data_IF_454195448489
#
_entry.id   IF_454195448489
#
_cell.length_a   1.000
_cell.length_b   1.000
_cell.length_c   1.000
_cell.angle_alpha   90.00
_cell.angle_beta   90.00
_cell.angle_gamma   90.00
#
_symmetry.space_group_name_H-M   'P 1'
#
loop_
_entity.id
_entity.type
_entity.pdbx_description
1 polymer ?
#
# COMPACT_ATOMS: atom_id res chain seq x y z
N UNK A 1 45.72 1.76 28.50
CA UNK A 1 43.62 1.85 28.27
C UNK A 1 43.41 2.19 26.98
N UNK A 2 42.61 0.64 26.44
CA UNK A 2 42.54 0.94 25.05
C UNK A 2 40.47 1.11 25.49
N UNK A 3 40.12 2.51 25.03
CA UNK A 3 38.64 2.98 24.69
C UNK A 3 38.31 2.12 24.02
N UNK A 4 37.39 1.04 23.62
CA UNK A 4 36.36 0.20 23.22
C UNK A 4 35.75 0.95 22.77
N UNK A 5 35.42 1.94 21.86
CA UNK A 5 34.06 2.48 21.30
C UNK A 5 33.36 1.34 20.98
N UNK A 6 32.13 1.09 21.78
CA UNK A 6 30.68 0.20 21.26
C UNK A 6 30.29 1.52 20.70
N UNK A 7 30.41 1.39 18.86
CA UNK A 7 29.49 1.70 18.23
C UNK A 7 27.91 0.72 18.39
N UNK A 8 27.08 1.52 19.00
CA UNK A 8 25.93 0.94 19.03
C UNK A 8 25.28 1.54 17.82
N UNK A 9 25.44 0.79 16.52
CA UNK A 9 24.27 0.99 15.81
C UNK A 9 23.45 1.10 16.59
N UNK A 10 22.08 1.85 16.46
CA UNK A 10 21.11 2.48 16.31
C UNK A 10 20.75 1.70 14.93
N UNK A 11 20.08 0.70 15.44
CA UNK A 11 18.79 0.30 14.18
C UNK A 11 18.18 1.38 14.11
N UNK A 12 17.79 2.16 13.56
CA UNK A 12 16.50 2.96 13.23
C UNK A 12 15.45 2.22 12.58
N UNK A 13 14.91 1.24 13.78
CA UNK A 13 13.64 0.62 13.07
C UNK A 13 12.26 1.21 12.59
N UNK A 14 12.69 1.39 11.33
CA UNK A 14 12.03 2.25 10.47
C UNK A 14 10.68 1.79 10.62
N UNK A 15 9.87 2.20 10.19
CA UNK A 15 8.60 1.77 10.19
C UNK A 15 8.36 2.02 8.53
N UNK A 16 7.61 0.30 8.41
CA UNK A 16 8.23 -0.07 7.03
C UNK A 16 7.07 -0.67 6.19
N UNK A 17 6.39 -0.33 5.26
CA UNK A 17 5.25 -1.10 4.77
C UNK A 17 5.91 -1.92 3.77
N UNK A 18 5.51 -2.86 3.15
CA UNK A 18 5.69 -3.52 2.00
C UNK A 18 4.43 -3.52 1.30
N UNK A 19 4.90 -3.52 -0.19
CA UNK A 19 3.33 -3.19 -0.98
C UNK A 19 4.13 -4.40 -2.51
N UNK A 20 2.96 -5.30 -2.62
CA UNK A 20 3.74 -6.30 -4.15
C UNK A 20 2.34 -6.62 -4.23
N UNK A 21 2.51 -6.39 -6.25
CA UNK A 21 1.57 -6.85 -7.05
C UNK A 21 2.22 -7.91 -7.52
N UNK A 22 1.15 -8.31 -8.53
CA UNK A 22 1.25 -9.89 -9.35
C UNK A 22 0.24 -10.10 -9.43
N UNK A 23 0.22 -10.74 -11.03
CA UNK A 23 -0.37 -10.71 -12.15
C UNK A 23 0.01 -12.24 -12.74
N UNK A 24 -0.95 -12.91 -13.02
CA UNK A 24 -0.33 -13.67 -14.63
C UNK A 24 -1.24 -13.19 -15.78
N UNK A 25 -1.75 -12.32 -16.21
CA UNK A 25 -2.56 -11.77 -16.85
C UNK A 25 -4.33 -12.13 -17.04
N UNK A 26 -4.48 -12.78 -15.95
CA UNK A 26 -6.18 -13.05 -15.58
C UNK A 26 -6.61 -12.59 -13.90
N UNK A 27 -5.40 -12.95 -13.27
CA UNK A 27 -6.01 -12.68 -11.89
C UNK A 27 -5.03 -11.07 -11.37
N UNK A 28 -5.44 -10.47 -10.62
CA UNK A 28 -4.89 -9.68 -10.38
C UNK A 28 -4.63 -9.49 -8.78
N UNK A 29 -3.81 -9.29 -8.30
CA UNK A 29 -3.58 -9.54 -6.75
C UNK A 29 -2.63 -8.34 -6.43
N UNK A 30 -2.82 -8.06 -5.17
CA UNK A 30 -2.10 -6.91 -4.78
C UNK A 30 -1.94 -7.41 -3.02
N UNK A 31 -0.65 -7.56 -2.22
CA UNK A 31 -0.66 -7.83 -0.68
C UNK A 31 0.06 -6.38 0.03
N UNK A 32 0.19 -6.17 1.03
CA UNK A 32 0.68 -5.06 1.78
C UNK A 32 0.45 -5.28 2.83
N UNK A 33 1.74 -5.14 3.90
CA UNK A 33 2.25 -5.17 5.13
C UNK A 33 1.65 -3.66 5.81
N UNK A 34 0.85 -3.86 6.77
CA UNK A 34 1.14 -2.10 7.42
C UNK A 34 2.35 -2.18 8.74
N UNK A 35 3.66 -1.65 8.33
CA UNK A 35 4.25 -1.82 9.90
C UNK A 35 4.17 -0.30 10.49
N UNK A 36 3.32 -0.65 11.59
CA UNK A 36 2.96 0.87 12.27
C UNK A 36 2.79 0.52 14.16
N UNK A 37 2.80 1.38 14.86
CA UNK A 37 2.90 1.46 16.26
C UNK A 37 1.65 1.72 17.02
N UNK A 38 0.80 2.40 16.21
CA UNK A 38 -1.00 2.04 16.72
C UNK A 38 -1.52 1.09 16.64
N UNK A 39 -2.05 0.75 17.43
CA UNK A 39 -2.81 -0.84 17.66
C UNK A 39 -4.57 -0.51 17.43
N UNK A 40 -4.68 0.91 16.80
CA UNK A 40 -5.99 1.32 16.71
C UNK A 40 -6.84 0.96 15.31
N UNK A 41 -6.14 0.12 14.54
CA UNK A 41 -6.03 -0.16 12.60
C UNK A 41 -8.02 -0.32 12.61
N UNK A 42 -8.03 0.10 11.71
CA UNK A 42 -10.13 -0.19 11.29
C UNK A 42 -9.94 -0.19 9.69
N UNK A 43 -11.05 -1.30 9.22
CA UNK A 43 -11.35 -1.24 8.14
C UNK A 43 -12.81 -0.47 7.92
N UNK A 44 -13.07 0.13 6.51
CA UNK A 44 -14.40 0.90 6.68
C UNK A 44 -14.43 0.51 5.06
N UNK A 45 -16.06 0.45 4.93
CA UNK A 45 -16.93 0.26 4.02
C UNK A 45 -17.67 1.33 3.30
N UNK A 46 -17.79 1.99 2.38
CA UNK A 46 -18.55 2.90 1.75
C UNK A 46 -18.93 2.55 0.47
N UNK A 47 -20.32 2.29 0.97
CA UNK A 47 -21.25 1.91 -0.55
C UNK A 47 -20.98 3.03 -1.59
N UNK A 48 -21.33 3.26 -2.80
CA UNK A 48 -21.00 3.82 -3.93
C UNK A 48 -22.36 4.53 -3.76
N UNK A 49 -22.28 6.04 -4.34
CA UNK A 49 -23.39 7.16 -4.62
C UNK A 49 -23.42 7.68 -5.96
N UNK A 50 -24.79 8.19 -6.23
CA UNK A 50 -24.34 8.68 -7.77
C UNK A 50 -23.27 9.65 -8.18
N UNK A 51 -22.51 8.51 -9.29
CA UNK A 51 -21.28 9.87 -9.62
C UNK A 51 -20.16 9.18 -8.89
N UNK A 52 -20.22 8.20 -7.91
CA UNK A 52 -18.82 7.84 -7.21
C UNK A 52 -18.59 6.27 -7.10
N UNK A 53 -17.88 5.83 -7.21
CA UNK A 53 -17.60 4.14 -6.53
C UNK A 53 -17.75 4.12 -5.40
N UNK A 54 -18.20 2.89 -4.90
CA UNK A 54 -18.13 1.94 -3.68
C UNK A 54 -16.67 1.52 -2.93
N UNK A 55 -16.00 1.87 -1.95
CA UNK A 55 -14.43 1.28 -1.78
C UNK A 55 -14.96 0.98 -0.44
N UNK A 56 -13.45 -0.11 -0.27
CA UNK A 56 -13.01 -0.50 1.00
C UNK A 56 -11.63 0.00 1.51
N UNK A 57 -11.56 1.08 2.01
CA UNK A 57 -10.12 1.09 3.09
C UNK A 57 -9.58 0.95 4.38
N UNK A 58 -8.69 0.89 4.14
CA UNK A 58 -7.90 0.66 5.84
C UNK A 58 -6.83 1.57 6.30
N UNK A 59 -7.57 2.42 7.78
CA UNK A 59 -6.67 3.26 8.37
C UNK A 59 -6.45 3.20 9.92
N UNK A 60 -5.57 3.97 10.53
CA UNK A 60 -5.56 4.05 11.72
C UNK A 60 -6.64 5.32 12.52
N UNK A 61 -7.36 4.74 13.19
CA UNK A 61 -8.44 5.51 13.69
C UNK A 61 -7.70 7.43 14.15
N UNK A 62 -6.57 6.88 14.64
CA UNK A 62 -5.78 7.94 15.26
C UNK A 62 -5.57 8.97 14.48
N UNK A 63 -4.90 8.33 13.24
CA UNK A 63 -4.58 9.10 12.32
C UNK A 63 -5.76 10.09 11.33
N UNK A 64 -7.21 9.21 11.04
CA UNK A 64 -7.89 9.75 10.41
C UNK A 64 -8.07 9.76 8.77
N UNK A 65 -7.08 9.45 8.74
CA UNK A 65 -6.91 9.21 6.49
C UNK A 65 -6.53 7.44 6.37
N UNK A 66 -6.92 7.01 5.06
CA UNK A 66 -6.71 5.94 4.30
C UNK A 66 -5.82 5.47 4.16
N UNK A 67 -5.17 4.93 4.92
CA UNK A 67 -3.59 4.14 4.47
C UNK A 67 -3.72 3.54 2.91
N UNK A 68 -4.34 2.67 2.94
CA UNK A 68 -4.15 1.88 1.32
C UNK A 68 -6.44 1.34 1.05
N UNK A 69 -6.76 0.88 0.00
CA UNK A 69 -7.84 0.48 0.04
C UNK A 69 -8.11 -0.06 -1.74
N UNK A 70 -9.04 -0.30 -2.18
CA UNK A 70 -9.84 -0.89 -3.08
C UNK A 70 -10.91 0.00 -3.06
N UNK A 71 -11.43 -0.10 -4.69
CA UNK A 71 -12.76 0.43 -5.21
C UNK A 71 -13.50 -0.58 -5.39
N UNK A 72 -15.00 -0.46 -6.01
CA UNK A 72 -15.78 -1.02 -7.03
C UNK A 72 -15.20 -1.67 -8.61
N UNK A 73 -14.19 -0.73 -9.03
CA UNK A 73 -13.80 -0.71 -10.03
C UNK A 73 -12.75 -1.62 -10.32
N UNK A 74 -12.14 -1.92 -8.67
CA UNK A 74 -11.16 -2.45 -8.59
C UNK A 74 -9.44 -1.76 -9.03
N UNK A 75 -9.61 -0.27 -8.53
CA UNK A 75 -8.50 0.44 -8.30
C UNK A 75 -8.25 0.40 -6.93
N UNK A 76 -6.79 0.41 -6.80
CA UNK A 76 -6.41 -0.12 -5.67
C UNK A 76 -4.97 0.87 -5.71
N UNK A 77 -4.85 1.34 -4.15
CA UNK A 77 -3.88 2.04 -4.21
C UNK A 77 -3.48 1.83 -2.36
N UNK A 78 -2.01 1.90 -2.49
CA UNK A 78 -1.56 1.94 -0.77
C UNK A 78 0.24 2.52 -1.06
N UNK A 79 0.39 2.71 -0.13
CA UNK A 79 1.33 3.79 0.40
C UNK A 79 2.61 3.18 1.25
N UNK A 80 4.04 4.24 0.68
CA UNK A 80 5.18 3.48 2.11
C UNK A 80 5.71 4.50 2.19
N UNK A 81 6.02 4.64 3.56
CA UNK A 81 7.36 5.91 3.83
C UNK A 81 8.39 5.94 3.33
N UNK A 82 8.77 7.05 2.78
CA UNK A 82 10.35 7.27 1.87
C UNK A 82 10.64 8.00 2.36
N UNK A 83 12.52 8.33 1.94
CA UNK A 83 13.24 9.46 2.34
C UNK A 83 12.40 10.69 1.94
N UNK A 84 12.31 11.71 2.80
CA UNK A 84 11.92 13.13 2.04
C UNK A 84 12.54 13.60 0.50
N UNK A 85 11.71 14.00 -0.42
CA UNK A 85 12.12 14.57 -1.68
C UNK A 85 11.32 15.55 -1.69
N UNK A 86 11.61 17.15 -1.58
CA UNK A 86 11.00 18.08 -1.70
C UNK A 86 10.02 18.18 -3.30
N UNK A 87 9.01 18.48 -3.29
CA UNK A 87 8.17 18.65 -4.44
C UNK A 87 7.28 19.87 -4.92
N UNK A 88 8.29 21.38 -4.99
CA UNK A 88 7.93 22.52 -5.42
C UNK A 88 6.53 22.66 -6.07
N UNK A 89 6.54 21.88 -7.76
CA UNK A 89 5.47 21.61 -8.27
C UNK A 89 3.94 21.81 -7.51
N UNK A 90 4.31 21.06 -6.19
CA UNK A 90 2.57 20.52 -6.21
C UNK A 90 2.16 22.07 -5.41
N UNK A 91 2.68 23.13 -5.06
CA UNK A 91 2.51 24.44 -4.69
C UNK A 91 1.66 25.26 -5.88
N UNK A 92 1.45 25.06 -6.75
CA UNK A 92 0.37 25.68 -7.70
C UNK A 92 -0.27 24.92 -8.37
N UNK A 93 -0.96 23.42 -8.03
CA UNK A 93 -1.57 22.43 -8.41
C UNK A 93 -2.95 22.92 -7.20
N UNK A 94 -4.04 22.16 -7.71
CA UNK A 94 -5.22 22.81 -7.17
C UNK A 94 -5.50 22.09 -5.91
N UNK A 95 -6.09 22.59 -4.71
CA UNK A 95 -6.34 22.10 -3.75
C UNK A 95 -7.38 20.91 -3.55
N UNK A 96 -7.55 19.88 -3.01
CA UNK A 96 -8.55 19.05 -2.54
C UNK A 96 -8.65 19.56 -1.18
N UNK A 97 -10.39 19.39 -0.75
CA UNK A 97 -11.14 19.93 0.03
C UNK A 97 -11.40 18.55 1.24
N UNK A 98 -10.82 17.57 0.92
CA UNK A 98 -10.39 16.18 1.39
C UNK A 98 -9.36 15.93 1.14
N UNK A 99 -8.90 14.22 1.87
CA UNK A 99 -8.09 13.53 1.48
C UNK A 99 -8.23 12.88 -0.14
N UNK A 100 -7.20 13.15 -0.62
CA UNK A 100 -6.50 12.64 -2.42
C UNK A 100 -7.13 11.20 -2.69
N UNK A 101 -6.51 10.60 -1.50
CA UNK A 101 -6.64 9.05 -1.95
C UNK A 101 -8.13 8.64 -2.16
N UNK A 102 -8.65 8.46 -0.83
CA UNK A 102 -9.95 8.28 -0.76
C UNK A 102 -10.90 9.42 -2.00
N UNK A 103 -10.52 10.25 -2.62
CA UNK A 103 -11.41 11.05 -3.83
C UNK A 103 -10.53 9.99 -5.13
N UNK A 104 -9.63 9.38 -4.90
CA UNK A 104 -8.63 8.51 -6.18
C UNK A 104 -9.81 7.41 -6.46
N UNK A 105 -10.11 7.12 -5.30
CA UNK A 105 -10.85 5.71 -4.82
C UNK A 105 -12.34 5.84 -5.20
N UNK A 106 -12.81 6.98 -4.76
CA UNK A 106 -14.23 7.70 -5.59
C UNK A 106 -14.66 7.96 -7.02
N UNK A 107 -13.30 8.14 -7.52
CA UNK A 107 -13.71 8.71 -8.67
C UNK A 107 -12.56 8.37 -10.03
N UNK A 108 -11.98 7.45 -9.78
CA UNK A 108 -10.94 6.60 -10.41
C UNK A 108 -11.26 5.06 -10.91
N UNK A 109 -11.19 5.06 -12.22
CA UNK A 109 -11.29 3.16 -12.29
C UNK A 109 -9.97 2.85 -12.76
N UNK A 110 -8.91 3.69 -12.87
CA UNK A 110 -7.98 2.59 -13.86
C UNK A 110 -6.91 3.47 -13.29
N UNK A 111 -5.28 2.78 -13.33
CA UNK A 111 -4.14 3.26 -12.61
C UNK A 111 -4.21 4.69 -13.53
N UNK A 112 -4.25 4.92 -14.36
CA UNK A 112 -4.43 5.95 -15.48
C UNK A 112 -4.82 7.72 -15.28
N UNK A 113 -6.01 6.89 -14.95
CA UNK A 113 -7.07 7.89 -14.78
C UNK A 113 -6.92 8.05 -12.87
N UNK A 114 -6.21 7.50 -12.31
CA UNK A 114 -5.67 8.08 -11.10
C UNK A 114 -4.52 8.94 -10.81
N UNK A 115 -3.53 8.31 -11.83
CA UNK A 115 -2.01 9.56 -12.59
C UNK A 115 -2.58 10.94 -12.77
N UNK A 116 -3.74 10.46 -13.68
CA UNK A 116 -4.12 11.92 -14.43
C UNK A 116 -4.56 12.91 -12.76
N UNK A 117 -5.66 12.37 -12.50
CA UNK A 117 -6.36 12.90 -10.66
C UNK A 117 -5.39 13.86 -10.24
N UNK A 118 -3.98 12.97 -9.63
CA UNK A 118 -2.97 13.55 -8.79
C UNK A 118 -2.09 14.40 -9.86
N UNK A 119 -1.76 14.59 -10.90
CA UNK A 119 -1.15 15.57 -11.53
C UNK A 119 -1.71 16.94 -11.49
N UNK A 120 -3.44 16.93 -11.30
CA UNK A 120 -4.37 17.92 -11.20
C UNK A 120 -3.97 18.51 -9.82
N UNK A 121 -4.08 17.92 -8.71
CA UNK A 121 -4.50 18.84 -7.38
C UNK A 121 -3.40 18.01 -6.41
N UNK A 122 -2.76 18.72 -5.14
CA UNK A 122 -1.60 18.73 -4.37
C UNK A 122 -1.99 17.20 -3.66
N UNK A 123 -1.05 16.99 -3.26
CA UNK A 123 -0.63 15.69 -2.56
C UNK A 123 0.66 16.15 -1.27
N UNK A 124 0.17 16.53 -0.48
CA UNK A 124 0.72 16.93 0.54
C UNK A 124 1.74 16.28 1.52
N UNK A 125 1.50 14.67 1.40
CA UNK A 125 2.38 13.32 1.76
C UNK A 125 3.12 12.60 0.68
N UNK A 126 3.03 13.35 -0.59
CA UNK A 126 3.90 12.48 -1.71
C UNK A 126 5.84 13.06 -1.52
N UNK A 127 5.89 13.96 -0.99
CA UNK A 127 7.25 14.09 -0.28
C UNK A 127 7.49 13.48 0.40
N UNK A 128 7.14 12.20 1.10
CA UNK A 128 8.00 11.24 2.31
C UNK A 128 7.17 10.04 2.09
N UNK A 129 6.23 9.66 0.82
CA UNK A 129 5.37 8.43 0.26
C UNK A 129 5.46 8.21 -0.94
N UNK A 130 5.71 7.13 -1.27
CA UNK A 130 5.64 6.59 -2.12
C UNK A 130 4.07 5.66 -2.54
N UNK A 131 3.50 5.92 -3.44
CA UNK A 131 2.17 4.97 -3.22
C UNK A 131 2.16 3.42 -4.81
N UNK A 132 1.91 2.86 -3.79
CA UNK A 132 1.56 2.15 -5.23
C UNK A 132 -0.15 1.78 -6.09
N UNK A 133 -0.03 2.19 -7.09
CA UNK A 133 -1.71 2.31 -7.73
C UNK A 133 -1.61 0.92 -8.32
N UNK A 134 -2.49 0.04 -8.35
CA UNK A 134 -3.12 -1.09 -9.23
C UNK A 134 -4.49 -1.20 -9.60
N UNK A 135 -4.75 -1.68 -11.22
CA UNK A 135 -6.07 -1.79 -11.46
C UNK A 135 -6.49 -3.10 -11.48
N UNK A 136 -7.78 -3.63 -12.25
CA UNK A 136 -8.17 -4.75 -11.80
C UNK A 136 -7.83 -5.25 -14.01
N UNK A 137 -7.12 -4.22 -14.82
CA UNK A 137 -6.97 -4.59 -16.43
C UNK A 137 -5.27 -5.07 -15.82
N UNK A 138 -4.66 -5.37 -14.77
CA UNK A 138 -3.20 -5.74 -14.48
C UNK A 138 -2.50 -4.27 -14.69
N UNK A 139 -2.53 -3.12 -14.89
CA UNK A 139 -1.83 -2.31 -14.87
C UNK A 139 -1.43 -1.82 -13.13
N UNK A 140 -0.15 -1.35 -13.14
CA UNK A 140 0.60 -0.99 -12.48
C UNK A 140 1.81 0.04 -11.77
N UNK A 141 1.48 0.69 -11.23
CA UNK A 141 2.55 1.95 -11.41
C UNK A 141 2.93 2.47 -10.18
N UNK A 142 4.48 2.77 -9.61
CA UNK A 142 4.87 3.26 -8.44
C UNK A 142 4.77 4.87 -8.76
N UNK A 143 3.80 5.36 -7.76
CA UNK A 143 4.42 7.33 -7.66
C UNK A 143 5.02 7.75 -6.86
N UNK A 144 6.10 8.86 -6.83
CA UNK A 144 6.80 8.94 -5.81
C UNK A 144 7.89 10.61 -6.45
N UNK A 145 7.97 11.51 -5.42
CA UNK A 145 8.87 12.39 -5.80
C UNK A 145 10.35 12.02 -5.70
N UNK A 146 11.38 12.76 -6.66
CA UNK A 146 13.14 12.54 -6.98
C UNK A 146 13.04 13.82 -7.90
N UNK A 147 14.33 14.30 -7.19
CA UNK A 147 14.93 15.71 -7.73
C UNK A 147 13.84 16.82 -8.09
N UNK A 148 12.85 16.56 -7.67
CA UNK A 148 11.44 17.91 -7.13
C UNK A 148 10.26 17.52 -8.24
N UNK A 149 10.43 16.34 -8.87
CA UNK A 149 9.67 16.00 -9.71
C UNK A 149 8.63 15.28 -9.66
N UNK A 150 7.61 14.90 -10.27
CA UNK A 150 6.55 13.19 -9.80
C UNK A 150 7.33 12.48 -10.65
N UNK A 151 7.66 11.27 -10.01
CA UNK A 151 7.83 10.21 -10.97
C UNK A 151 6.64 8.90 -11.02
N UNK A 152 6.88 8.40 -12.32
CA UNK A 152 5.86 7.46 -12.47
C UNK A 152 6.36 6.37 -12.85
N UNK A 153 6.88 5.22 -12.33
CA UNK A 153 7.32 3.89 -12.52
C UNK A 153 5.99 2.78 -13.20
N UNK A 154 5.49 2.49 -14.09
CA UNK A 154 5.24 1.68 -14.70
C UNK A 154 5.77 0.40 -14.25
N UNK A 155 4.92 -0.57 -13.97
CA UNK A 155 5.59 -2.14 -14.11
C UNK A 155 5.97 -2.85 -15.13
N UNK A 156 6.96 -3.29 -15.17
CA UNK A 156 7.74 -4.66 -15.92
C UNK A 156 7.87 -5.57 -15.56
N UNK A 157 6.89 -6.43 -16.51
CA UNK A 157 7.01 -8.01 -16.37
C UNK A 157 5.38 -8.06 -15.34
N UNK A 158 5.58 -9.02 -14.52
CA UNK A 158 4.15 -9.69 -13.53
C UNK A 158 4.19 -9.38 -12.53
N UNK A 159 5.19 -8.50 -11.77
CA UNK A 159 5.05 -8.22 -10.72
C UNK A 159 5.50 -6.66 -10.16
N UNK A 160 5.34 -6.05 -9.48
CA UNK A 160 5.67 -4.52 -9.20
C UNK A 160 5.92 -4.75 -7.62
N UNK A 161 7.00 -4.15 -6.85
CA UNK A 161 7.68 -4.52 -5.53
C UNK A 161 7.97 -3.30 -4.73
N UNK A 162 7.45 -2.46 -3.99
CA UNK A 162 7.56 -1.74 -2.96
C UNK A 162 7.65 -1.35 -1.23
N UNK A 163 8.78 -0.80 -1.15
CA UNK A 163 9.23 -0.75 0.28
C UNK A 163 9.70 1.03 0.30
N UNK A 164 10.10 1.21 1.67
CA UNK A 164 10.66 2.34 2.13
C UNK A 164 11.61 2.79 1.52
N UNK A 165 12.29 2.40 0.29
CA UNK A 165 12.86 3.23 -0.44
C UNK A 165 12.88 4.27 -1.64
N UNK A 166 13.73 5.28 -2.03
CA UNK A 166 13.22 6.01 -2.69
C UNK A 166 13.14 5.40 -4.38
N UNK A 167 12.36 4.98 -5.13
CA UNK A 167 11.96 3.79 -6.31
C UNK A 167 12.73 4.65 -7.47
N UNK A 168 13.38 5.88 -7.80
CA UNK A 168 13.93 6.80 -8.48
C UNK A 168 15.22 6.75 -8.49
N UNK A 169 15.82 6.36 -7.10
CA UNK A 169 17.54 6.22 -6.50
C UNK A 169 17.09 5.41 -5.62
N UNK A 170 17.85 4.05 -5.41
CA UNK A 170 17.24 3.53 -4.16
C UNK A 170 18.40 4.01 -2.98
N UNK A 171 19.51 4.03 -3.40
CA UNK A 171 20.55 4.90 -2.45
C UNK A 171 20.51 5.95 -1.61
N UNK A 172 19.45 6.95 -2.67
CA UNK A 172 18.86 7.97 -1.59
C UNK A 172 18.38 8.03 -0.67
N UNK A 173 18.58 9.01 0.47
CA UNK A 173 18.47 8.72 1.88
C UNK A 173 19.22 7.50 2.86
N UNK A 174 19.59 6.85 2.40
CA UNK A 174 20.23 5.42 2.67
C UNK A 174 19.30 4.48 3.52
N UNK A 175 18.98 4.36 2.57
CA UNK A 175 17.57 2.92 3.56
C UNK A 175 17.87 1.71 3.16
N UNK A 176 19.15 1.66 2.00
CA UNK A 176 19.66 0.36 1.53
C UNK A 176 20.33 -0.34 2.50
N UNK A 177 20.53 -1.56 2.72
CA UNK A 177 19.89 -2.47 2.03
C UNK A 177 18.90 -2.91 2.52
N UNK A 178 17.36 -2.86 1.88
CA UNK A 178 16.07 -3.52 2.57
C UNK A 178 16.19 -5.07 2.27
N UNK A 179 15.82 -5.48 3.16
CA UNK A 179 16.06 -7.05 3.56
C UNK A 179 14.62 -7.50 2.91
N UNK A 180 13.24 -6.92 3.16
CA UNK A 180 12.43 -7.67 2.96
C UNK A 180 11.95 -7.08 1.17
N UNK A 181 12.42 -6.05 0.66
CA UNK A 181 12.37 -6.06 -0.31
C UNK A 181 13.23 -7.33 -0.76
N UNK A 182 14.79 -7.46 -0.91
CA UNK A 182 15.25 -8.55 -1.05
C UNK A 182 14.74 -10.10 -1.14
N UNK A 183 13.97 -10.36 0.19
CA UNK A 183 12.90 -11.23 0.72
C UNK A 183 12.15 -11.67 -0.80
N UNK A 184 11.43 -10.66 -0.55
CA UNK A 184 10.25 -10.74 -1.41
C UNK A 184 10.58 -10.71 -3.46
N UNK A 185 11.36 -10.41 -3.43
CA UNK A 185 12.15 -10.47 -4.77
C UNK A 185 12.50 -11.38 -5.16
N UNK A 186 13.75 -12.42 -4.37
CA UNK A 186 13.72 -13.46 -4.31
C UNK A 186 12.65 -14.76 -4.59
N UNK A 187 12.01 -13.91 -3.68
CA UNK A 187 10.75 -15.42 -3.89
C UNK A 187 10.11 -15.08 -5.45
N UNK A 188 10.05 -13.87 -5.43
CA UNK A 188 9.17 -13.33 -6.89
C UNK A 188 10.07 -14.31 -8.07
N UNK A 189 11.08 -14.45 -8.05
CA UNK A 189 12.48 -14.87 -8.98
C UNK A 189 11.81 -16.21 -8.92
N UNK A 190 11.54 -17.00 -8.16
CA UNK A 190 11.74 -18.84 -7.61
C UNK A 190 10.48 -18.80 -8.06
N UNK A 191 9.25 -18.08 -7.54
CA UNK A 191 7.69 -18.53 -8.13
C UNK A 191 6.92 -17.49 -7.98
N UNK A 192 6.39 -16.80 -9.46
CA UNK A 192 5.57 -15.58 -9.95
C UNK A 192 4.54 -15.88 -9.93
N UNK A 193 4.35 -17.29 -9.62
CA UNK A 193 2.73 -17.58 -9.65
C UNK A 193 1.59 -16.57 -9.01
N UNK A 194 1.00 -15.77 -9.71
CA UNK A 194 -0.58 -15.12 -9.05
C UNK A 194 -1.65 -16.10 -8.70
N UNK A 195 -1.38 -15.87 -7.04
CA UNK A 195 -2.33 -16.48 -6.22
C UNK A 195 -2.07 -16.02 -4.91
N UNK A 196 -3.30 -17.00 -3.99
CA UNK A 196 -3.03 -16.31 -2.81
C UNK A 196 -2.18 -16.71 -2.17
N UNK A 197 -2.06 -18.09 -1.96
CA UNK A 197 -0.77 -18.74 -1.14
C UNK A 197 0.19 -18.32 -1.68
N UNK A 198 1.08 -17.90 -2.79
CA UNK A 198 1.87 -17.35 -3.06
C UNK A 198 2.00 -16.08 -2.27
N UNK A 199 1.22 -15.10 -2.50
CA UNK A 199 1.05 -14.06 -1.71
C UNK A 199 1.72 -14.43 0.12
N UNK A 200 0.39 -15.02 0.34
CA UNK A 200 0.63 -15.26 1.82
C UNK A 200 1.95 -16.02 2.02
N UNK A 201 2.83 -16.49 1.27
CA UNK A 201 4.20 -16.94 1.58
C UNK A 201 5.11 -16.12 1.82
N UNK A 202 5.03 -15.14 0.60
CA UNK A 202 5.98 -14.00 0.99
C UNK A 202 5.78 -12.85 1.63
N UNK A 203 4.28 -12.66 1.81
CA UNK A 203 4.00 -11.86 3.08
C UNK A 203 4.37 -12.70 4.58
N UNK A 204 4.65 -13.60 4.67
CA UNK A 204 4.74 -14.28 5.91
C UNK A 204 6.47 -14.77 6.23
N UNK A 205 7.24 -14.27 5.24
CA UNK A 205 8.52 -13.98 5.05
C UNK A 205 9.62 -12.91 5.18
N UNK A 206 8.39 -11.24 4.98
CA UNK A 206 8.57 -10.06 5.32
C UNK A 206 8.02 -9.39 6.19
N UNK A 207 7.17 -10.07 7.04
CA UNK A 207 6.82 -9.55 8.43
C UNK A 207 8.23 -8.67 9.27
N UNK A 208 7.12 -7.63 10.11
CA UNK A 208 8.56 -6.94 11.04
C UNK A 208 8.01 -7.30 12.53
N UNK A 209 7.84 -8.62 12.98
CA UNK A 209 7.72 -8.78 14.23
C UNK A 209 5.99 -8.11 14.83
N UNK A 210 6.80 -7.53 15.68
CA UNK A 210 5.53 -6.59 16.73
C UNK A 210 5.02 -5.31 15.88
N UNK A 211 6.43 -4.62 14.86
CA UNK A 211 5.58 -3.98 14.07
C UNK A 211 4.50 -4.15 12.86
N UNK A 212 4.60 -5.53 12.26
CA UNK A 212 3.38 -5.49 11.39
C UNK A 212 1.70 -5.36 12.09
N UNK A 213 0.93 -4.63 12.07
CA UNK A 213 -0.46 -4.34 12.80
C UNK A 213 -1.08 -5.70 12.33
N UNK A 214 -1.15 -5.17 11.00
CA UNK A 214 -2.41 -6.23 9.94
C UNK A 214 -1.24 -6.44 8.13
N UNK A 215 -1.91 -7.50 7.90
CA UNK A 215 -1.62 -7.52 6.44
C UNK A 215 -3.04 -7.82 5.69
N UNK A 216 -3.01 -7.41 4.38
CA UNK A 216 -3.88 -7.74 3.54
C UNK A 216 -3.57 -8.36 1.89
N UNK A 217 -4.44 -8.69 1.56
CA UNK A 217 -4.18 -9.29 0.15
C UNK A 217 -5.79 -9.08 -0.57
N UNK A 218 -5.48 -8.39 -1.56
CA UNK A 218 -6.45 -7.74 -2.85
C UNK A 218 -6.63 -9.10 -3.54
N UNK A 219 -7.77 -9.38 -4.25
CA UNK A 219 -7.92 -10.03 -5.40
C UNK A 219 -8.64 -8.77 -6.14
N UNK A 220 -8.32 -7.83 -6.93
CA UNK A 220 -8.66 -6.77 -7.54
C UNK A 220 -9.67 -7.40 -8.86
N UNK A 221 -9.81 -8.49 -9.53
CA UNK A 221 -10.34 -9.16 -10.44
C UNK A 221 -11.72 -9.33 -9.50
N UNK A 222 -11.68 -10.12 -8.44
CA UNK A 222 -12.90 -10.31 -7.76
C UNK A 222 -13.44 -9.40 -6.74
N UNK A 223 -12.84 -8.64 -6.77
CA UNK A 223 -13.14 -7.47 -5.38
C UNK A 223 -13.54 -8.45 -4.27
N UNK A 224 -12.32 -9.08 -3.63
CA UNK A 224 -12.18 -9.72 -2.46
C UNK A 224 -10.44 -8.81 -1.74
N UNK A 225 -10.77 -9.03 -0.73
CA UNK A 225 -10.32 -8.38 0.93
C UNK A 225 -10.03 -9.78 1.21
N UNK A 226 -8.53 -10.09 1.72
CA UNK A 226 -8.09 -11.02 2.76
C UNK A 226 -7.35 -9.73 3.85
N UNK A 227 -7.99 -10.23 5.19
CA UNK A 227 -7.22 -9.22 6.09
C UNK A 227 -6.45 -10.46 7.53
N UNK A 228 -4.95 -10.26 7.68
CA UNK A 228 -4.46 -11.14 9.00
C UNK A 228 -4.48 -9.90 9.87
N UNK A 229 -4.42 -10.28 10.71
CA UNK A 229 -3.72 -9.64 12.52
C UNK A 229 -2.98 -10.16 12.78
N UNK A 230 -1.50 -9.04 13.24
CA UNK A 230 -0.53 -8.76 13.43
C UNK A 230 0.40 -9.97 11.91
N UNK A 231 1.48 -10.20 12.80
CA UNK A 231 2.78 -11.27 11.86
C UNK A 231 1.85 -12.80 11.78
N UNK A 232 0.61 -13.18 11.81
CA UNK A 232 -0.37 -13.99 12.06
C UNK A 232 -0.36 -14.47 10.31
N UNK A 233 0.46 -15.02 9.99
CA UNK A 233 -0.60 -16.05 8.36
C UNK A 233 -1.33 -16.78 8.48
N UNK A 234 -1.96 -17.39 9.78
CA UNK A 234 -2.79 -18.74 9.63
C UNK A 234 -4.07 -18.01 9.60
N UNK A 235 -4.28 -17.18 10.62
CA UNK A 235 -5.90 -16.51 10.82
C UNK A 235 -6.22 -15.60 10.11
N UNK A 236 -7.35 -15.49 9.18
CA UNK A 236 -7.51 -14.47 7.82
C UNK A 236 -9.03 -14.37 7.98
N UNK A 237 -9.67 -13.40 7.68
CA UNK A 237 -10.95 -12.70 7.57
C UNK A 237 -11.04 -12.65 5.92
N UNK A 238 -12.09 -12.99 5.14
CA UNK A 238 -12.10 -13.01 4.01
C UNK A 238 -13.68 -11.69 3.79
N UNK A 239 -13.47 -10.64 3.08
CA UNK A 239 -14.36 -9.87 2.29
C UNK A 239 -14.84 -10.03 0.93
N UNK A 240 -15.95 -10.10 0.73
CA UNK A 240 -16.23 -9.85 -0.53
C UNK A 240 -16.84 -8.17 -0.99
N UNK A 241 -16.09 -7.24 -1.11
CA UNK A 241 -16.54 -5.72 -1.42
C UNK A 241 -17.81 -5.75 -1.96
N UNK A 242 -18.47 -5.97 -3.23
CA UNK A 242 -19.85 -6.07 -3.49
C UNK A 242 -20.67 -6.40 -2.30
N UNK A 243 -20.66 -7.74 -1.87
CA UNK A 243 -21.43 -7.70 -0.78
C UNK A 243 -21.87 -7.20 0.70
N UNK A 244 -19.98 -6.73 1.61
CA UNK A 244 -20.33 -5.90 2.13
C UNK A 244 -20.61 -4.05 1.93
N UNK A 245 -20.86 -3.65 1.07
CA UNK A 245 -21.49 -2.81 0.40
C UNK A 245 -22.61 -2.34 0.57
N UNK A 246 -23.25 -4.03 0.38
CA UNK A 246 -24.88 -4.10 0.38
C UNK A 246 -25.56 -3.85 2.22
N UNK A 247 -24.48 -3.77 2.63
CA UNK A 247 -24.90 -3.55 4.37
C UNK A 247 -24.98 -2.15 4.62
N UNK A 248 -24.68 -1.32 3.93
CA UNK A 248 -24.45 0.23 4.05
C UNK A 248 -22.95 0.93 4.43
N UNK A 249 -22.98 1.99 4.78
CA UNK A 249 -21.51 2.61 5.27
C UNK A 249 -21.20 1.72 7.22
N UNK A 250 -20.21 1.36 7.25
CA UNK A 250 -19.85 0.56 8.55
C UNK A 250 -18.55 0.20 8.07
N UNK A 251 -17.46 0.46 10.15
CA UNK A 251 -16.15 0.40 10.13
C UNK A 251 -16.43 -0.84 10.88
N UNK A 252 -14.90 -1.57 11.47
CA UNK A 252 -15.00 -2.77 12.15
C UNK A 252 -13.12 -2.58 12.04
N UNK A 253 -12.87 -2.36 13.94
CA UNK A 253 -11.70 -2.54 14.56
C UNK A 253 -11.03 -3.87 14.04
N UNK A 254 -9.77 -4.11 13.34
CA UNK A 254 -9.46 -5.06 12.79
C UNK A 254 -9.32 -6.06 13.97
N UNK A 255 -8.70 -5.80 15.30
CA UNK A 255 -8.79 -6.88 16.86
C UNK A 255 -9.93 -7.32 16.61
N UNK A 256 -11.11 -6.54 16.55
CA UNK A 256 -12.27 -7.08 16.61
C UNK A 256 -12.68 -8.57 16.20
N UNK A 257 -12.40 -8.65 14.64
CA UNK A 257 -12.47 -9.34 13.94
C UNK A 257 -11.73 -11.03 14.12
N UNK A 258 -11.13 -11.09 14.87
CA UNK A 258 -9.75 -12.50 15.18
C UNK A 258 -10.40 -12.43 16.61
N UNK A 259 -10.75 -11.81 17.32
CA UNK A 259 -11.50 -12.25 18.98
C UNK A 259 -12.94 -12.91 18.94
#
# INVERSE_FOLDING_TARGET
MVLLFLMLCMQCNLFACLILFLTDGKEIWVGNHEDWYAVDAEVTFIPGQKGKFGMVYFDFKSEGYAQGGMNTEGLFFDGTKTPYAPYPENNIKKDCDCYIWTKVLQECATVESAINYIKTYKIPEIEDVHILLADKKGNSAIVGIYEGKLQIHHRTGNSQLLTNFNIANPSYGGELPCRRFDTAQQMLLRDSTASLKNLESILSKTTQDELTIYSNIYNLTRGEVYVYHLASSTKKKKFNLKEELKKGRHAMMIDALFN
#
